data_IF_880044934955
#
_entry.id   IF_880044934955
#
_cell.length_a   1.000
_cell.length_b   1.000
_cell.length_c   1.000
_cell.angle_alpha   90.00
_cell.angle_beta   90.00
_cell.angle_gamma   90.00
#
_symmetry.space_group_name_H-M   'P 1'
#
loop_
_entity.id
_entity.type
_entity.pdbx_description
1 polymer ?
#
# COMPACT_ATOMS: atom_id res chain seq x y z
N UNK A 1 -3.28 -19.83 -5.62
CA UNK A 1 -2.03 -18.92 -5.68
C UNK A 1 -1.87 -17.54 -6.19
N UNK A 2 -1.20 -16.76 -6.11
CA UNK A 2 -1.77 -15.62 -6.41
C UNK A 2 -0.88 -14.92 -7.88
N UNK A 3 -2.17 -15.61 -8.99
CA UNK A 3 -1.47 -14.85 -10.12
C UNK A 3 -1.47 -14.11 -10.64
N UNK A 4 0.34 -13.88 -11.26
CA UNK A 4 -0.02 -12.68 -11.90
C UNK A 4 -0.37 -11.89 -12.62
N UNK A 5 -0.90 -10.19 -12.13
CA UNK A 5 -1.39 -9.66 -13.14
C UNK A 5 -0.98 -7.89 -12.69
N UNK A 6 -1.40 -7.06 -13.15
CA UNK A 6 -1.28 -6.02 -13.49
C UNK A 6 -2.20 -5.13 -11.98
N UNK A 7 -1.56 -4.73 -11.37
CA UNK A 7 -1.66 -3.89 -9.86
C UNK A 7 -2.05 -2.75 -9.14
N UNK A 8 -2.26 -1.82 -8.76
CA UNK A 8 -2.08 -0.45 -8.27
C UNK A 8 -2.97 -0.06 -6.79
N UNK A 9 -2.68 0.70 -6.02
CA UNK A 9 -2.45 1.14 -4.84
C UNK A 9 -3.86 2.19 -4.90
N UNK A 10 -5.00 2.09 -4.26
CA UNK A 10 -5.58 2.79 -4.29
C UNK A 10 -6.58 3.34 -3.19
N UNK A 11 -6.51 4.43 -3.07
CA UNK A 11 -7.88 5.70 -2.54
C UNK A 11 -8.39 6.57 -3.34
N UNK A 12 -9.94 7.04 -3.28
CA UNK A 12 -10.14 7.91 -4.25
C UNK A 12 -10.17 9.16 -3.46
N UNK A 13 -10.12 9.66 -2.87
CA UNK A 13 -9.84 10.77 -1.94
C UNK A 13 -9.70 11.94 -3.27
N UNK A 14 -10.64 12.70 -3.32
CA UNK A 14 -10.77 13.74 -3.89
C UNK A 14 -10.52 15.31 -3.14
N UNK A 15 -10.03 16.69 -3.97
CA UNK A 15 -10.09 17.73 -2.99
C UNK A 15 -11.11 17.77 -1.97
N UNK A 16 -10.71 18.24 -0.55
CA UNK A 16 -11.38 18.23 0.35
C UNK A 16 -12.05 17.09 0.97
N UNK A 17 -11.65 16.28 0.56
CA UNK A 17 -11.63 14.82 0.62
C UNK A 17 -10.88 13.92 1.76
N UNK A 18 -11.37 13.57 2.72
CA UNK A 18 -10.18 12.49 3.63
C UNK A 18 -10.57 11.80 4.47
N UNK A 19 -9.75 10.70 4.97
CA UNK A 19 -10.07 9.84 5.69
C UNK A 19 -9.84 10.52 7.48
N UNK A 20 -9.31 11.59 7.55
CA UNK A 20 -8.99 12.42 9.22
C UNK A 20 -10.21 13.62 8.98
N UNK A 21 -10.76 13.58 7.67
CA UNK A 21 -11.87 14.95 8.43
C UNK A 21 -13.03 14.04 7.92
N UNK A 22 -13.07 12.64 8.14
CA UNK A 22 -14.18 11.62 7.71
C UNK A 22 -15.04 11.95 6.40
N UNK A 23 -14.37 12.66 5.39
CA UNK A 23 -15.26 13.13 4.10
C UNK A 23 -15.00 12.22 3.25
N UNK A 24 -15.16 11.40 2.82
CA UNK A 24 -15.41 10.34 1.75
C UNK A 24 -15.96 10.45 0.42
N UNK A 25 -15.11 9.71 -0.73
CA UNK A 25 -15.58 9.54 -1.95
C UNK A 25 -17.00 8.73 -1.87
N UNK A 26 -17.77 9.55 -2.36
CA UNK A 26 -19.16 9.04 -3.01
C UNK A 26 -19.25 7.57 -4.08
N UNK A 27 -20.12 6.92 -3.76
CA UNK A 27 -20.51 6.24 -4.70
C UNK A 27 -20.43 6.24 -5.68
N UNK A 28 -20.47 7.14 -6.24
CA UNK A 28 -20.43 7.60 -7.27
C UNK A 28 -18.95 8.03 -8.18
N UNK A 29 -18.45 8.47 -7.26
CA UNK A 29 -16.75 8.79 -7.50
C UNK A 29 -16.06 7.65 -7.58
N UNK A 30 -16.55 6.49 -6.22
CA UNK A 30 -16.00 5.26 -6.79
C UNK A 30 -15.99 4.65 -8.08
N UNK A 31 -17.49 4.79 -8.22
CA UNK A 31 -17.56 3.37 -9.49
C UNK A 31 -17.09 4.96 -10.65
N UNK A 32 -16.49 5.84 -10.82
CA UNK A 32 -16.24 6.43 -12.11
C UNK A 32 -14.44 5.73 -11.51
N UNK A 33 -14.13 5.67 -10.41
CA UNK A 33 -12.39 5.48 -10.47
C UNK A 33 -12.36 3.89 -11.00
N UNK A 34 -13.46 3.05 -10.20
CA UNK A 34 -13.17 1.70 -10.33
C UNK A 34 -13.21 1.21 -11.75
N UNK A 35 -14.08 2.04 -12.82
CA UNK A 35 -14.16 1.53 -14.18
C UNK A 35 -13.02 1.95 -14.88
N UNK A 36 -12.22 3.33 -14.43
CA UNK A 36 -11.65 3.59 -14.84
C UNK A 36 -9.93 2.45 -14.68
N UNK A 37 -9.70 2.28 -13.25
CA UNK A 37 -9.25 1.44 -13.26
C UNK A 37 -8.81 0.21 -13.96
N UNK A 38 -10.22 -0.61 -14.24
CA UNK A 38 -10.10 -2.09 -14.32
C UNK A 38 -10.30 -2.03 -15.82
N UNK A 39 -10.08 -0.99 -16.38
CA UNK A 39 -9.61 -0.95 -18.03
C UNK A 39 -8.54 -1.82 -18.23
N UNK A 40 -7.19 -1.70 -17.10
CA UNK A 40 -5.83 -1.91 -17.33
C UNK A 40 -5.23 -2.45 -16.34
N UNK A 41 -5.59 -2.85 -14.81
CA UNK A 41 -5.44 -3.60 -13.34
C UNK A 41 -6.60 -4.54 -13.40
N UNK A 42 -6.09 -5.56 -12.58
CA UNK A 42 -6.65 -6.77 -12.43
C UNK A 42 -6.99 -6.36 -10.97
N UNK A 43 -5.83 -6.15 -10.08
CA UNK A 43 -5.58 -6.11 -8.47
C UNK A 43 -5.82 -4.35 -7.40
N UNK A 44 -6.44 -4.20 -7.13
CA UNK A 44 -6.43 -2.93 -6.01
C UNK A 44 -5.82 -3.72 -4.47
N UNK A 45 -4.92 -2.61 -4.22
CA UNK A 45 -4.99 -2.16 -2.41
C UNK A 45 -5.50 -1.43 -2.01
N UNK A 46 -6.36 -1.49 -0.79
CA UNK A 46 -6.30 -0.61 0.42
C UNK A 46 -6.00 -0.46 1.13
N UNK A 47 -6.07 0.06 2.25
CA UNK A 47 -5.25 0.56 3.63
C UNK A 47 -5.89 0.14 4.84
N UNK A 48 -7.54 0.63 5.11
CA UNK A 48 -8.30 0.57 6.06
C UNK A 48 -9.33 -0.72 5.52
N UNK A 49 -9.94 -0.99 6.74
CA UNK A 49 -11.43 -1.51 6.26
C UNK A 49 -12.55 -0.90 6.66
N UNK A 50 -12.41 0.36 6.81
CA UNK A 50 -13.75 1.59 7.26
C UNK A 50 -14.23 1.70 5.67
N UNK A 51 -15.24 3.14 6.29
CA UNK A 51 -15.52 3.72 5.56
C UNK A 51 -15.98 3.23 3.85
N UNK A 52 -14.79 3.94 3.46
CA UNK A 52 -13.91 4.19 1.95
C UNK A 52 -13.65 2.65 1.14
N UNK A 53 -13.46 1.46 2.39
CA UNK A 53 -13.42 -0.04 1.31
C UNK A 53 -14.15 -0.82 1.51
N UNK A 54 -14.84 -0.54 3.11
CA UNK A 54 -16.78 -1.05 2.22
C UNK A 54 -17.32 0.11 1.37
N UNK A 55 -17.26 0.85 1.09
CA UNK A 55 -17.91 1.40 -0.51
C UNK A 55 -17.50 0.61 -1.34
N UNK A 56 -16.28 0.95 -1.51
CA UNK A 56 -15.67 -0.15 -2.81
C UNK A 56 -15.91 -1.28 -3.03
N UNK A 57 -15.66 -2.46 -1.87
CA UNK A 57 -16.24 -3.68 -1.93
C UNK A 57 -17.78 -3.76 -2.58
N UNK A 58 -18.53 -2.65 -2.18
CA UNK A 58 -19.93 -2.69 -2.50
C UNK A 58 -20.04 -2.27 -3.66
N UNK A 59 -19.42 -1.45 -4.62
CA UNK A 59 -19.26 -0.57 -5.85
C UNK A 59 -19.01 -2.16 -6.35
N UNK A 60 -17.65 -2.61 -6.57
CA UNK A 60 -17.70 -3.69 -7.11
C UNK A 60 -17.94 -4.95 -6.99
N UNK A 61 -18.82 -4.88 -6.28
CA UNK A 61 -19.85 -6.16 -6.10
C UNK A 61 -21.15 -5.60 -6.74
N UNK A 62 -21.94 -4.86 -6.65
CA UNK A 62 -22.80 -4.35 -7.50
C UNK A 62 -22.78 -4.05 -9.20
N UNK A 63 -21.74 -3.76 -9.39
CA UNK A 63 -21.91 -3.46 -10.24
C UNK A 63 -20.17 -4.43 -11.29
N UNK A 64 -20.50 -5.97 -10.73
CA UNK A 64 -19.89 -6.44 -10.83
C UNK A 64 -18.43 -6.01 -11.76
N UNK A 65 -18.00 -4.73 -11.39
CA UNK A 65 -16.16 -5.06 -11.40
C UNK A 65 -15.26 -5.97 -11.49
N UNK A 66 -14.46 -6.15 -12.71
CA UNK A 66 -14.04 -7.30 -12.86
C UNK A 66 -12.52 -7.05 -11.92
N UNK A 67 -12.37 -6.52 -10.58
CA UNK A 67 -11.35 -5.95 -9.76
C UNK A 67 -11.27 -6.88 -8.78
N UNK A 68 -10.32 -7.10 -7.94
CA UNK A 68 -9.87 -7.97 -6.89
C UNK A 68 -9.21 -7.13 -5.77
N UNK A 69 -9.17 -7.46 -4.62
CA UNK A 69 -9.16 -6.09 -3.52
C UNK A 69 -8.06 -6.68 -2.23
N UNK A 70 -7.04 -6.38 -2.76
CA UNK A 70 -6.22 -6.81 -0.94
C UNK A 70 -6.73 -5.31 -0.19
N UNK A 71 -7.22 -5.74 0.92
CA UNK A 71 -7.22 -4.77 2.03
C UNK A 71 -6.65 -4.95 2.90
N UNK A 72 -5.95 -3.69 3.93
CA UNK A 72 -5.42 -4.20 5.26
C UNK A 72 -6.12 -3.38 6.55
N UNK A 73 -5.23 -3.48 7.02
CA UNK A 73 -5.74 -2.32 8.57
C UNK A 73 -4.39 -1.87 8.71
N UNK A 74 -4.77 -0.45 9.48
CA UNK A 74 -3.39 0.33 9.97
C UNK A 74 -3.22 0.58 11.61
N UNK A 75 -2.61 -1.01 12.43
CA UNK A 75 -2.83 -0.58 13.48
C UNK A 75 -2.15 0.24 14.45
N UNK A 76 -3.04 0.70 15.31
CA UNK A 76 -2.38 1.75 16.40
C UNK A 76 -1.47 1.45 17.22
N UNK A 77 -0.13 1.99 17.63
CA UNK A 77 0.90 2.07 18.01
C UNK A 77 0.82 1.35 19.70
N UNK A 78 1.44 -0.14 19.81
CA UNK A 78 1.75 -0.45 20.72
C UNK A 78 2.78 -0.30 21.74
N UNK A 79 3.60 0.42 21.39
CA UNK A 79 5.27 0.93 21.20
C UNK A 79 5.10 2.28 20.97
N UNK A 80 5.38 3.29 22.40
CA UNK A 80 5.54 4.57 22.37
C UNK A 80 6.82 4.54 21.72
N UNK A 81 7.04 5.85 20.52
CA UNK A 81 7.91 6.16 19.50
C UNK A 81 7.94 7.56 19.67
N UNK A 82 8.88 8.44 20.84
CA UNK A 82 8.64 9.78 21.19
C UNK A 82 9.70 10.26 20.03
N UNK A 83 10.57 9.90 19.31
CA UNK A 83 11.72 10.64 18.71
C UNK A 83 11.07 10.50 17.46
N UNK A 84 9.67 9.81 16.91
CA UNK A 84 9.43 10.03 15.63
C UNK A 84 8.80 11.15 15.46
N UNK A 85 9.35 12.02 13.90
CA UNK A 85 8.88 13.34 13.27
C UNK A 85 7.65 13.21 13.72
N UNK A 86 6.36 12.36 13.31
CA UNK A 86 5.30 12.01 12.69
C UNK A 86 4.05 11.64 14.20
N UNK A 87 4.52 12.32 15.52
CA UNK A 87 4.57 11.93 16.64
C UNK A 87 4.60 10.00 17.33
N UNK A 88 3.99 10.02 17.78
CA UNK A 88 3.86 8.55 18.22
C UNK A 88 4.69 8.47 20.11
N UNK A 89 4.25 9.72 20.59
CA UNK A 89 3.89 9.91 22.30
C UNK A 89 2.71 8.95 22.48
N UNK A 90 2.53 7.94 22.99
CA UNK A 90 1.54 6.70 23.83
C UNK A 90 1.76 6.89 25.31
N UNK A 91 0.82 7.33 26.08
CA UNK A 91 0.59 6.35 27.49
C UNK A 91 0.31 5.33 27.56
N UNK A 92 0.41 4.53 28.56
CA UNK A 92 0.05 3.01 29.14
C UNK A 92 -1.57 2.85 29.14
N UNK A 93 -2.50 3.58 29.04
CA UNK A 93 -3.69 3.81 29.11
C UNK A 93 -3.81 3.74 27.60
N UNK A 94 -3.29 4.33 26.88
CA UNK A 94 -3.54 4.44 25.22
C UNK A 94 -3.09 2.94 24.81
N UNK A 95 -1.77 2.62 24.81
CA UNK A 95 -1.55 1.31 24.35
C UNK A 95 -2.23 0.50 25.00
N UNK A 96 -2.94 0.39 26.20
CA UNK A 96 -3.77 -1.05 26.35
C UNK A 96 -5.43 -1.12 25.36
N UNK A 97 -5.85 0.69 25.54
CA UNK A 97 -6.98 0.78 24.48
C UNK A 97 -6.30 0.44 23.16
N UNK A 98 -5.45 0.43 22.30
CA UNK A 98 -4.70 0.60 20.99
C UNK A 98 -4.75 -1.23 21.06
N UNK A 99 -4.34 -2.04 22.04
CA UNK A 99 -4.46 -3.55 21.59
C UNK A 99 -6.00 -4.06 21.64
N UNK A 100 -6.63 -3.47 22.18
CA UNK A 100 -8.42 -3.86 22.19
C UNK A 100 -8.74 -3.26 20.15
N UNK A 101 -8.38 -2.02 20.15
CA UNK A 101 -8.67 -2.06 18.73
C UNK A 101 -8.16 -2.23 18.11
N UNK A 102 -6.49 -2.91 18.06
CA UNK A 102 -6.42 -3.56 16.91
C UNK A 102 -6.71 -4.77 16.65
N UNK A 103 -7.38 -5.36 17.46
CA UNK A 103 -8.32 -6.87 17.37
C UNK A 103 -9.77 -6.44 17.05
N UNK A 104 -9.93 -5.26 16.97
CA UNK A 104 -11.42 -4.77 16.74
C UNK A 104 -11.65 -4.40 14.74
N UNK A 105 -10.30 -4.06 14.76
CA UNK A 105 -9.93 -3.56 13.49
C UNK A 105 -9.87 -4.89 12.74
N UNK A 106 -9.26 -6.29 12.93
CA UNK A 106 -8.95 -6.86 12.27
C UNK A 106 -10.32 -7.93 12.23
N UNK A 107 -11.23 -8.00 13.45
CA UNK A 107 -12.45 -8.73 13.21
C UNK A 107 -13.36 -8.28 11.73
N UNK A 108 -13.26 -6.92 11.99
CA UNK A 108 -14.05 -6.09 10.60
C UNK A 108 -13.17 -6.18 9.38
N UNK A 109 -12.27 -6.58 9.16
CA UNK A 109 -11.21 -7.09 8.02
C UNK A 109 -11.55 -8.47 7.99
N UNK A 110 -12.00 -8.87 8.85
CA UNK A 110 -12.36 -10.61 8.53
C UNK A 110 -13.65 -10.68 8.36
N UNK A 111 -14.49 -9.79 8.87
CA UNK A 111 -16.10 -9.47 7.98
C UNK A 111 -15.86 -9.42 7.15
N UNK A 112 -15.41 -8.45 5.86
CA UNK A 112 -15.21 -7.84 5.16
C UNK A 112 -14.59 -9.18 4.01
N UNK A 113 -13.71 -10.05 4.49
CA UNK A 113 -13.39 -11.26 3.94
C UNK A 113 -14.10 -11.99 3.73
N UNK A 114 -14.78 -12.19 4.46
CA UNK A 114 -15.96 -13.28 4.47
C UNK A 114 -16.94 -13.17 3.70
N UNK A 115 -18.05 -11.58 3.58
CA UNK A 115 -18.53 -11.17 3.42
C UNK A 115 -18.22 -10.88 1.41
N UNK A 116 -17.39 -10.32 1.36
CA UNK A 116 -16.80 -10.12 0.03
C UNK A 116 -15.50 -11.09 -1.07
N UNK A 117 -15.68 -12.08 -0.04
CA UNK A 117 -14.98 -13.43 -0.56
C UNK A 117 -14.31 -13.90 -1.88
N UNK A 118 -14.94 -13.51 -2.66
CA UNK A 118 -15.06 -13.47 -4.32
C UNK A 118 -14.08 -12.43 -5.02
N UNK A 119 -14.40 -11.17 -4.41
CA UNK A 119 -13.66 -10.12 -4.51
C UNK A 119 -12.01 -9.83 -4.01
N UNK A 120 -11.93 -9.97 -2.56
CA UNK A 120 -11.02 -9.38 -1.97
C UNK A 120 -9.93 -10.86 -1.86
N UNK A 121 -8.54 -9.99 -2.69
CA UNK A 121 -7.66 -10.98 -3.05
C UNK A 121 -6.51 -11.63 -1.98
N UNK A 122 -6.17 -10.91 -0.91
CA UNK A 122 -5.55 -11.23 0.27
C UNK A 122 -6.24 -10.04 1.47
N UNK A 123 -5.78 -10.02 2.43
CA UNK A 123 -5.38 -9.52 3.74
C UNK A 123 -4.59 -9.08 4.27
N UNK A 124 -4.00 -7.76 4.44
CA UNK A 124 -2.84 -7.55 5.56
C UNK A 124 -3.13 -6.80 7.21
N UNK A 125 -2.29 -7.29 7.94
CA UNK A 125 -2.61 -6.95 9.43
C UNK A 125 -1.30 -5.79 9.67
N UNK A 126 -1.21 -4.89 8.97
CA UNK A 126 -0.14 -3.60 8.64
C UNK A 126 0.35 -3.51 7.60
N UNK A 127 0.98 -2.06 7.64
CA UNK A 127 1.40 -0.87 6.97
C UNK A 127 2.55 -0.17 7.67
N UNK A 128 3.72 -1.25 7.34
CA UNK A 128 4.95 -0.48 7.97
C UNK A 128 5.23 -0.26 9.04
N UNK A 129 4.38 -0.59 10.06
CA UNK A 129 4.32 -0.36 11.60
C UNK A 129 5.57 -1.13 12.48
N UNK A 130 6.48 -1.60 11.77
CA UNK A 130 7.90 -2.35 12.53
C UNK A 130 8.20 -1.22 11.77
N UNK A 131 9.26 0.00 11.32
CA UNK A 131 9.67 0.38 10.73
C UNK A 131 9.91 1.76 12.11
N UNK A 132 11.19 1.89 12.50
CA UNK A 132 11.34 3.16 13.63
C UNK A 132 10.99 4.26 13.70
N UNK A 133 10.55 5.03 12.11
CA UNK A 133 10.31 5.95 11.81
C UNK A 133 8.53 6.22 11.97
N UNK A 134 7.95 5.41 11.85
CA UNK A 134 6.41 5.15 12.44
C UNK A 134 6.05 5.46 13.60
N UNK A 135 5.22 6.74 13.70
CA UNK A 135 4.05 6.78 14.86
C UNK A 135 3.47 5.87 15.50
N UNK A 136 2.91 4.89 14.88
CA UNK A 136 2.00 3.40 15.62
C UNK A 136 3.41 2.54 15.13
N UNK A 137 4.48 2.23 16.25
CA UNK A 137 5.45 1.51 16.20
C UNK A 137 4.66 0.26 16.60
N UNK A 138 5.40 -1.09 16.39
CA UNK A 138 4.24 -2.39 16.56
C UNK A 138 5.79 -3.06 16.35
N UNK A 139 5.76 -4.19 17.74
CA UNK A 139 6.85 -5.36 18.09
C UNK A 139 6.37 -6.47 16.63
N UNK A 140 7.16 -6.62 16.05
CA UNK A 140 7.16 -7.71 15.22
C UNK A 140 6.31 -9.13 14.90
N UNK A 141 6.55 -9.69 16.39
CA UNK A 141 5.99 -10.58 17.59
C UNK A 141 4.91 -10.49 17.36
N UNK A 142 4.05 -9.26 17.81
CA UNK A 142 2.67 -8.48 17.71
C UNK A 142 2.19 -8.94 16.55
N UNK A 143 3.16 -8.41 15.34
CA UNK A 143 2.24 -8.44 13.62
C UNK A 143 2.11 -9.77 13.64
N UNK A 144 3.07 -10.80 13.84
CA UNK A 144 3.00 -12.01 13.55
C UNK A 144 1.84 -12.33 14.48
N UNK A 145 1.52 -12.42 15.49
CA UNK A 145 0.15 -12.70 16.26
C UNK A 145 -0.89 -12.47 15.65
N UNK A 146 -1.01 -11.22 15.61
CA UNK A 146 -2.11 -10.70 14.39
C UNK A 146 -2.49 -11.04 13.26
N UNK A 147 -1.47 -12.05 12.25
CA UNK A 147 -1.34 -12.69 11.13
C UNK A 147 -1.69 -13.77 11.58
N UNK A 148 -1.36 -14.94 12.70
CA UNK A 148 -1.71 -16.23 13.11
C UNK A 148 -3.48 -15.78 13.38
N UNK A 149 -3.99 -15.05 14.14
CA UNK A 149 -5.27 -14.01 14.80
C UNK A 149 -6.12 -14.29 13.37
N UNK A 150 -6.10 -13.81 12.86
CA UNK A 150 -6.49 -13.43 11.14
C UNK A 150 -7.01 -14.15 10.45
N UNK A 151 -5.72 -15.36 9.85
CA UNK A 151 -5.55 -15.91 9.25
C UNK A 151 -7.01 -17.61 10.17
N UNK A 152 -7.02 -17.22 11.65
CA UNK A 152 -7.99 -18.63 11.95
C UNK A 152 -9.13 -18.08 11.66
N UNK A 153 -9.85 -16.70 11.15
CA UNK A 153 -11.13 -16.82 10.76
C UNK A 153 -11.56 -16.15 9.31
N UNK A 154 -10.48 -16.34 8.48
CA UNK A 154 -10.34 -15.91 6.80
C UNK A 154 -9.71 -17.43 6.46
N UNK A 155 -10.40 -16.88 4.54
CA UNK A 155 -9.64 -18.35 3.91
C UNK A 155 -8.46 -17.66 3.23
N UNK A 156 -8.32 -16.24 2.89
CA UNK A 156 -7.55 -15.46 1.79
C UNK A 156 -6.19 -15.90 2.18
N UNK A 157 -5.51 -15.39 2.00
CA UNK A 157 -3.97 -15.16 1.49
C UNK A 157 -3.79 -13.66 3.10
N UNK A 158 -3.18 -14.19 4.15
CA UNK A 158 -2.74 -12.98 5.05
C UNK A 158 -1.35 -12.59 4.68
N UNK A 159 -0.94 -11.25 4.54
CA UNK A 159 0.92 -10.78 5.30
C UNK A 159 0.62 -9.88 5.83
N UNK A 160 2.32 -9.24 5.68
CA UNK A 160 2.23 -7.64 6.56
C UNK A 160 2.83 -6.68 5.47
N UNK A 161 2.85 -5.69 5.31
CA UNK A 161 3.11 -5.15 3.79
C UNK A 161 4.07 -3.84 4.75
N UNK A 162 5.32 -4.13 4.38
CA UNK A 162 6.41 -3.35 4.81
C UNK A 162 7.69 -3.26 4.00
N UNK A 163 8.55 -2.08 4.35
CA UNK A 163 9.33 -1.70 3.65
C UNK A 163 10.70 -3.29 3.07
N UNK A 164 11.51 -3.01 2.11
CA UNK A 164 12.15 -4.58 1.92
C UNK A 164 13.33 -4.06 3.17
N UNK A 165 13.81 -3.23 3.23
CA UNK A 165 14.58 -3.39 4.87
C UNK A 165 13.99 -3.63 6.05
N UNK A 166 13.40 -3.36 5.97
CA UNK A 166 12.41 -4.18 7.79
C UNK A 166 12.02 -5.51 7.55
N UNK A 167 11.92 -5.88 6.22
CA UNK A 167 11.40 -7.23 6.19
C UNK A 167 12.84 -7.85 6.39
N UNK A 168 14.29 -7.53 5.57
CA UNK A 168 15.25 -8.01 6.00
C UNK A 168 15.71 -8.09 7.47
N UNK A 169 15.42 -7.05 8.14
CA UNK A 169 16.02 -6.86 9.95
C UNK A 169 15.28 -7.49 10.82
N UNK A 170 14.10 -7.19 10.79
CA UNK A 170 12.79 -7.67 11.48
C UNK A 170 11.68 -8.71 11.13
N UNK A 171 11.83 -8.98 9.97
CA UNK A 171 10.20 -9.91 9.20
C UNK A 171 10.19 -11.45 9.79
N UNK A 172 11.78 -12.04 10.04
CA UNK A 172 11.97 -13.34 10.41
C UNK A 172 10.80 -13.86 10.87
N UNK A 173 10.39 -13.39 11.74
CA UNK A 173 9.49 -14.23 13.34
C UNK A 173 7.89 -13.94 12.46
N UNK A 174 7.71 -12.53 11.27
CA UNK A 174 6.71 -11.78 10.52
C UNK A 174 6.53 -13.57 9.84
N UNK A 175 7.45 -13.42 9.08
CA UNK A 175 7.43 -14.65 7.97
C UNK A 175 6.97 -16.05 7.94
N UNK A 176 6.99 -16.51 9.25
CA UNK A 176 6.11 -17.88 10.15
C UNK A 176 5.17 -17.78 9.77
N UNK A 177 4.19 -16.85 10.17
CA UNK A 177 2.65 -16.83 10.63
C UNK A 177 2.21 -16.18 8.54
N UNK A 178 2.80 -15.39 8.12
CA UNK A 178 1.82 -15.27 7.03
C UNK A 178 2.52 -16.24 5.49
N UNK A 179 1.61 -15.80 4.58
CA UNK A 179 0.89 -16.36 4.00
C UNK A 179 2.32 -15.99 2.64
N UNK A 180 2.69 -14.87 2.19
CA UNK A 180 3.68 -14.25 1.86
C UNK A 180 4.16 -13.16 1.84
N UNK A 181 5.15 -12.60 1.08
CA UNK A 181 6.03 -11.63 1.88
C UNK A 181 5.89 -10.62 0.68
N UNK A 182 5.68 -9.18 1.47
CA UNK A 182 4.80 -7.78 1.11
C UNK A 182 5.95 -7.00 1.23
N UNK A 183 6.64 -6.40 0.00
CA UNK A 183 7.41 -5.37 0.62
C UNK A 183 7.49 -4.07 -0.35
N UNK A 184 7.61 -3.14 0.26
CA UNK A 184 7.85 -1.77 -0.47
C UNK A 184 9.05 -1.36 -1.13
N UNK A 185 9.55 -0.77 -1.82
CA UNK A 185 10.61 0.17 -2.32
C UNK A 185 10.43 1.13 -2.80
N UNK A 186 11.16 2.64 -2.53
CA UNK A 186 10.74 3.53 -3.08
C UNK A 186 11.96 4.19 -2.75
N UNK A 187 12.64 4.14 -4.28
CA UNK A 187 14.75 4.51 -4.36
C UNK A 187 14.50 6.18 -3.90
N UNK A 188 13.53 6.63 -4.65
CA UNK A 188 13.63 8.32 -5.00
C UNK A 188 13.56 8.61 -3.41
N UNK A 189 12.83 8.38 -2.33
CA UNK A 189 12.88 8.55 -0.89
C UNK A 189 14.21 8.48 -0.44
N UNK A 190 15.10 7.11 -1.16
CA UNK A 190 16.11 7.01 -0.24
C UNK A 190 17.19 7.95 -1.70
N UNK A 191 17.17 8.72 -2.02
CA UNK A 191 17.59 9.57 -2.69
C UNK A 191 18.52 8.83 -3.89
N UNK A 192 18.05 7.84 -4.21
CA UNK A 192 18.52 7.07 -5.21
C UNK A 192 18.54 7.37 -6.76
N UNK A 193 19.51 7.65 -7.39
CA UNK A 193 18.88 8.30 -8.89
C UNK A 193 18.57 7.58 -9.51
N UNK A 194 17.74 8.01 -10.59
CA UNK A 194 17.06 7.40 -11.51
C UNK A 194 17.50 6.92 -12.30
N UNK A 195 18.96 6.55 -12.61
CA UNK A 195 19.43 5.79 -13.89
C UNK A 195 19.93 4.66 -12.72
N UNK A 196 19.97 4.36 -11.23
CA UNK A 196 20.06 3.55 -10.45
C UNK A 196 18.51 2.84 -9.81
N UNK A 197 17.67 3.70 -9.91
CA UNK A 197 16.69 3.30 -9.30
C UNK A 197 15.51 2.12 -9.67
N UNK A 198 15.89 1.41 -10.81
CA UNK A 198 15.44 0.12 -11.05
C UNK A 198 15.88 -1.35 -10.51
N UNK A 199 17.23 -0.75 -10.93
CA UNK A 199 18.54 -1.97 -10.31
C UNK A 199 18.44 -1.75 -8.73
N UNK A 200 18.01 -0.65 -7.97
CA UNK A 200 18.27 -0.33 -6.67
C UNK A 200 16.39 -1.51 -6.31
N UNK A 201 15.25 -1.56 -6.70
CA UNK A 201 14.43 -2.06 -6.69
C UNK A 201 14.13 -3.72 -7.11
N UNK A 202 15.06 -4.06 -8.16
CA UNK A 202 15.45 -5.10 -8.51
C UNK A 202 15.92 -5.94 -7.30
N UNK A 203 16.92 -5.43 -6.85
CA UNK A 203 17.86 -5.73 -5.43
C UNK A 203 16.88 -6.02 -4.53
N UNK A 204 16.44 -5.34 -3.93
CA UNK A 204 15.16 -5.54 -2.86
C UNK A 204 14.71 -7.20 -2.79
N UNK A 205 13.53 -7.56 -4.37
CA UNK A 205 13.27 -8.60 -4.56
C UNK A 205 14.27 -9.61 -4.43
N UNK A 206 15.68 -9.11 -5.22
CA UNK A 206 16.75 -10.47 -5.10
C UNK A 206 16.89 -10.60 -3.59
N UNK A 207 17.39 -10.15 -2.75
CA UNK A 207 17.53 -9.97 -1.38
C UNK A 207 16.74 -10.65 -0.67
N UNK A 208 15.83 -9.96 -0.25
CA UNK A 208 14.30 -10.33 -0.06
C UNK A 208 14.23 -11.84 -0.44
N UNK A 209 14.32 -12.29 -1.83
CA UNK A 209 14.13 -14.12 -2.28
C UNK A 209 14.84 -14.98 -1.64
N UNK A 210 16.17 -14.07 -1.43
CA UNK A 210 17.36 -14.66 -1.13
C UNK A 210 16.86 -15.37 0.93
N UNK A 211 16.57 -14.44 1.32
CA UNK A 211 16.24 -14.57 2.87
C UNK A 211 15.07 -15.35 2.86
N UNK A 212 14.03 -15.38 2.22
CA UNK A 212 12.89 -15.73 2.10
C UNK A 212 12.34 -16.74 1.05
N UNK A 213 13.90 -18.41 0.55
CA UNK A 213 13.37 -18.99 -0.83
C UNK A 213 11.87 -19.36 -1.14
N UNK A 214 11.24 -19.55 0.34
CA UNK A 214 9.96 -20.80 -0.25
C UNK A 214 8.53 -19.66 -0.15
N UNK A 215 9.42 -18.33 0.30
CA UNK A 215 8.02 -17.44 0.04
C UNK A 215 7.77 -16.86 -0.85
N UNK A 216 6.18 -16.36 -1.51
CA UNK A 216 6.02 -15.90 -2.75
C UNK A 216 6.55 -14.32 -2.38
N UNK A 217 6.97 -13.50 -2.83
CA UNK A 217 7.34 -11.93 -2.94
C UNK A 217 6.41 -11.08 -3.99
N UNK A 218 5.65 -9.90 -3.29
CA UNK A 218 4.54 -9.18 -3.77
C UNK A 218 5.43 -7.64 -3.53
N UNK A 219 5.62 -7.22 -4.41
CA UNK A 219 5.53 -5.64 -4.02
C UNK A 219 4.55 -5.04 -3.88
N UNK A 220 4.09 -4.51 -2.63
CA UNK A 220 2.57 -4.18 -2.05
C UNK A 220 2.81 -2.83 -2.53
N UNK A 221 3.60 -2.15 -2.64
CA UNK A 221 3.98 -0.44 -2.95
C UNK A 221 5.21 -0.23 -3.72
N UNK A 222 5.65 0.44 -4.81
CA UNK A 222 6.79 0.81 -5.73
C UNK A 222 6.24 1.83 -6.20
N UNK A 223 6.79 2.96 -6.27
CA UNK A 223 6.21 4.18 -7.51
C UNK A 223 7.57 5.65 -7.57
N UNK A 224 7.51 6.22 -8.29
CA UNK A 224 8.20 7.66 -8.53
C UNK A 224 7.58 8.93 -8.44
N UNK A 225 7.77 9.53 -7.68
CA UNK A 225 6.78 11.16 -6.92
C UNK A 225 7.13 11.83 -8.59
N UNK A 226 6.12 12.94 -8.81
CA UNK A 226 6.05 13.91 -9.99
C UNK A 226 6.53 15.10 -9.28
N UNK A 227 6.56 15.28 -7.83
CA UNK A 227 7.09 16.17 -7.03
C UNK A 227 7.46 16.35 -6.07
N UNK A 228 8.36 17.09 -5.72
CA UNK A 228 8.90 17.18 -4.23
C UNK A 228 8.95 18.97 -3.87
N UNK A 229 9.51 18.91 -2.18
CA UNK A 229 10.09 20.11 -1.69
C UNK A 229 11.66 19.82 -1.40
N UNK A 230 11.99 18.86 -1.51
CA UNK A 230 13.49 18.95 -1.42
C UNK A 230 13.71 17.37 0.04
N UNK A 231 12.68 16.81 -0.09
CA UNK A 231 13.18 14.95 0.63
C UNK A 231 13.83 14.18 0.01
N UNK A 232 13.40 14.40 -1.37
CA UNK A 232 13.88 13.26 -2.19
C UNK A 232 14.77 14.57 -3.56
N UNK A 233 15.46 13.89 -4.33
CA UNK A 233 15.65 14.42 -5.49
C UNK A 233 14.94 15.02 -6.71
N UNK A 234 15.00 16.80 -5.88
CA UNK A 234 13.62 17.60 -6.56
C UNK A 234 13.88 17.27 -8.03
N UNK A 235 14.93 17.37 -8.73
CA UNK A 235 15.11 16.99 -10.19
C UNK A 235 14.69 16.63 -10.96
N UNK A 236 15.02 15.18 -10.11
CA UNK A 236 14.60 13.44 -10.93
C UNK A 236 12.74 13.72 -10.46
N UNK A 237 11.92 14.66 -9.56
CA UNK A 237 10.37 14.54 -9.08
C UNK A 237 9.61 14.96 -10.48
N UNK A 238 9.67 14.56 -11.38
CA UNK A 238 8.62 14.84 -12.53
C UNK A 238 8.06 13.79 -13.33
N UNK A 239 7.10 13.78 -14.26
CA UNK A 239 6.21 12.88 -14.99
C UNK A 239 7.43 12.10 -15.71
N UNK A 240 8.33 12.69 -16.21
CA UNK A 240 9.63 11.97 -17.37
C UNK A 240 9.79 10.95 -16.45
N UNK A 241 10.33 11.24 -15.33
CA UNK A 241 11.30 10.10 -14.60
C UNK A 241 10.48 9.33 -14.04
N UNK A 242 8.90 9.52 -13.78
CA UNK A 242 8.11 8.57 -13.51
C UNK A 242 7.64 7.61 -14.47
N UNK A 243 7.53 8.44 -15.66
CA UNK A 243 7.64 7.37 -16.90
C UNK A 243 8.43 6.67 -16.71
N UNK A 244 9.72 6.98 -16.91
CA UNK A 244 11.08 6.25 -17.51
C UNK A 244 10.96 5.29 -16.63
N UNK A 245 10.77 5.63 -14.91
CA UNK A 245 10.95 4.62 -13.79
C UNK A 245 10.11 3.41 -14.49
N UNK A 246 8.87 3.41 -14.30
CA UNK A 246 7.43 2.93 -14.97
C UNK A 246 7.70 2.21 -15.78
N UNK A 247 8.35 2.42 -16.82
CA UNK A 247 8.45 1.53 -18.06
C UNK A 247 9.65 1.11 -18.14
N UNK A 248 10.25 0.89 -16.84
CA UNK A 248 11.33 -0.61 -17.30
C UNK A 248 11.26 -1.33 -15.86
N UNK A 249 10.75 -0.79 -14.29
CA UNK A 249 10.40 -2.18 -13.69
C UNK A 249 9.34 -2.48 -14.05
N UNK A 250 8.40 -2.30 -14.95
CA UNK A 250 6.98 -2.84 -15.11
C UNK A 250 7.46 -3.50 -16.38
N UNK A 251 8.36 -3.56 -17.08
CA UNK A 251 8.84 -4.32 -18.52
C UNK A 251 9.56 -5.74 -17.82
N UNK A 252 10.49 -5.44 -16.37
CA UNK A 252 10.82 -6.40 -15.46
C UNK A 252 9.62 -7.15 -14.86
N UNK A 253 8.92 -6.76 -14.10
CA UNK A 253 7.83 -7.26 -13.71
C UNK A 253 6.86 -8.26 -14.27
N UNK A 254 6.67 -7.66 -15.79
CA UNK A 254 5.93 -8.67 -16.62
C UNK A 254 6.77 -9.65 -17.16
N UNK A 255 7.81 -9.81 -17.20
CA UNK A 255 8.71 -11.04 -17.84
C UNK A 255 8.99 -11.56 -16.53
N UNK A 256 9.76 -11.22 -15.24
CA UNK A 256 9.81 -12.48 -14.29
C UNK A 256 8.39 -12.35 -13.54
N UNK A 257 7.48 -12.13 -13.85
CA UNK A 257 6.01 -12.64 -13.18
C UNK A 257 5.95 -12.27 -11.55
N UNK A 258 6.41 -11.24 -11.56
CA UNK A 258 6.44 -10.48 -9.66
C UNK A 258 5.00 -9.54 -9.83
N UNK A 259 4.27 -9.65 -9.19
CA UNK A 259 3.45 -9.17 -9.17
C UNK A 259 3.36 -7.49 -7.91
N UNK A 260 3.18 -6.79 -8.50
CA UNK A 260 4.22 -5.05 -8.07
C UNK A 260 2.64 -3.91 -8.15
N UNK A 261 2.42 -3.37 -6.97
CA UNK A 261 0.79 -2.86 -6.86
C UNK A 261 1.73 -1.22 -6.97
N UNK A 262 1.55 -0.52 -8.40
CA UNK A 262 2.05 0.67 -7.89
C UNK A 262 1.81 2.06 -7.04
N UNK A 263 2.64 2.69 -6.23
CA UNK A 263 1.74 4.07 -5.95
C UNK A 263 1.57 4.93 -6.39
N UNK A 264 0.87 5.35 -6.71
CA UNK A 264 -0.38 5.11 -6.52
C UNK A 264 -1.39 5.54 -7.77
N UNK A 265 -2.31 5.32 -7.75
CA UNK A 265 -3.51 5.35 -8.42
C UNK A 265 -4.07 7.40 -9.04
N UNK A 266 -4.21 7.88 -8.04
CA UNK A 266 -4.42 9.14 -7.85
C UNK A 266 -3.70 10.09 -7.25
N UNK A 267 -3.19 11.45 -7.27
CA UNK A 267 -3.10 12.38 -6.58
C UNK A 267 -3.85 12.66 -5.30
N UNK A 268 -3.47 12.40 -4.22
CA UNK A 268 -3.69 12.65 -3.23
C UNK A 268 -4.06 14.28 -2.07
N UNK A 269 -4.27 14.85 -2.85
CA UNK A 269 -3.90 16.88 -1.75
C UNK A 269 -4.19 16.38 -0.17
N UNK A 270 -5.13 15.34 0.40
CA UNK A 270 -5.00 15.38 1.80
C UNK A 270 -3.60 14.51 2.77
N UNK A 271 -3.00 14.23 1.82
CA UNK A 271 -1.70 13.74 2.29
C UNK A 271 -0.38 14.54 2.66
N UNK A 272 0.09 14.48 3.70
CA UNK A 272 1.31 15.30 4.30
C UNK A 272 0.75 16.60 5.02
N UNK A 273 1.74 17.40 4.59
CA UNK A 273 1.67 18.73 5.37
C UNK A 273 0.72 19.81 3.93
N UNK A 274 0.52 21.04 4.69
CA UNK A 274 -0.23 21.79 3.91
C UNK A 274 0.38 22.70 2.67
N UNK A 275 1.45 22.13 2.34
CA UNK A 275 2.64 22.42 1.25
C UNK A 275 2.34 22.02 -0.17
N UNK A 276 1.75 22.67 -1.33
CA UNK A 276 1.62 21.94 -2.04
C UNK A 276 2.35 21.37 -3.00
N UNK A 277 3.81 21.32 -3.01
CA UNK A 277 4.61 20.85 -3.79
C UNK A 277 5.38 19.40 -2.91
N UNK A 278 4.83 19.23 -1.63
CA UNK A 278 5.36 18.11 -0.80
C UNK A 278 4.67 16.73 -1.61
N UNK A 279 5.40 15.93 -1.32
CA UNK A 279 5.58 14.64 -2.60
C UNK A 279 4.41 13.31 -2.14
N UNK A 280 4.24 13.41 -1.09
CA UNK A 280 2.82 12.92 -0.83
C UNK A 280 1.79 12.45 -1.42
N UNK A 281 1.88 14.09 -1.69
CA UNK A 281 0.50 13.99 -2.50
C UNK A 281 0.21 14.00 -4.25
N UNK A 282 2.14 13.84 -4.46
CA UNK A 282 2.07 13.63 -6.44
C UNK A 282 2.53 12.38 -6.60
N UNK A 283 2.41 11.20 -5.94
CA UNK A 283 2.90 9.77 -6.68
C UNK A 283 2.06 9.06 -7.92
N UNK A 284 0.12 9.86 -7.89
CA UNK A 284 -0.85 9.22 -8.49
C UNK A 284 0.15 9.40 -10.36
N UNK A 285 -0.36 8.12 -11.02
CA UNK A 285 -0.63 7.76 -12.44
C UNK A 285 -1.18 8.81 -13.04
N UNK A 286 -2.83 9.22 -11.71
CA UNK A 286 -3.92 9.96 -12.25
C UNK A 286 -3.43 11.37 -11.82
N UNK A 287 -3.89 12.25 -12.38
CA UNK A 287 -3.92 13.50 -11.52
C UNK A 287 -5.36 13.70 -10.44
N UNK A 288 -5.66 14.34 -9.17
CA UNK A 288 -6.76 14.70 -8.35
C UNK A 288 -8.38 14.52 -9.37
N UNK A 289 -8.13 14.87 -10.70
CA UNK A 289 -9.24 15.15 -11.50
C UNK A 289 -9.29 14.09 -12.21
N UNK A 290 -8.59 12.67 -12.54
CA UNK A 290 -8.52 11.62 -13.04
C UNK A 290 -8.09 11.94 -14.05
N UNK A 291 -7.30 12.96 -14.33
CA UNK A 291 -6.41 12.84 -16.11
C UNK A 291 -5.27 12.09 -15.81
N UNK A 292 -4.67 11.25 -16.94
CA UNK A 292 -3.33 10.23 -17.15
C UNK A 292 -2.24 11.58 -16.89
N UNK A 293 -1.35 11.28 -16.05
CA UNK A 293 -0.47 11.60 -16.72
C UNK A 293 0.85 10.89 -17.33
N UNK A 294 1.62 10.98 -17.55
CA UNK A 294 2.78 10.82 -18.74
C UNK A 294 2.85 9.34 -19.22
N UNK A 295 3.12 8.88 -17.76
CA UNK A 295 3.04 7.57 -17.85
C UNK A 295 1.84 6.85 -18.45
N UNK A 296 0.80 6.89 -17.45
CA UNK A 296 -0.64 6.15 -17.65
C UNK A 296 -1.08 6.90 -19.20
N UNK A 297 -0.91 8.27 -19.58
CA UNK A 297 -1.44 8.00 -21.09
C UNK A 297 -0.93 8.02 -22.26
N UNK A 298 0.58 6.91 -22.16
CA UNK A 298 1.39 6.53 -23.15
C UNK A 298 1.25 4.92 -23.04
N UNK A 299 0.77 4.19 -22.05
CA UNK A 299 1.30 2.99 -21.56
C UNK A 299 0.08 2.50 -20.98
N UNK A 300 -0.82 2.72 -20.97
CA UNK A 300 -2.50 2.12 -20.88
C UNK A 300 -3.35 2.75 -21.43
N UNK A 301 -4.19 1.90 -21.99
CA UNK A 301 -5.06 1.93 -23.21
C UNK A 301 -6.93 2.60 -22.41
#
# INVERSE_FOLDING_TARGET
MFPYAKAICYSGYRENQSPRTKTYPSEAEVLEDLLLLAKNFKYIRMYDPYTHAKTVLKVIKEHKIPLQVMVGVEPRGEISNPSCPWGGLHSDEAIKEHKKTNYDQLDLLAQLCNEYGDIILAASVGNENTSSWHHNLMDPKTIALHAKYLKSKISQPVTFCEGAYNWHEHGQVIAKEVDFISIHSYPVWLKTSLKNAVQYTIEDYQKTKKIYPNKLIVFTEFGWATMSNGPMIKEETNEKSQKAYLDEIMAWSQKEKVSMFIFEAFDEPWKGSNQPDEPEKHWGIYDVHRKPKLWAKNSLK
#
